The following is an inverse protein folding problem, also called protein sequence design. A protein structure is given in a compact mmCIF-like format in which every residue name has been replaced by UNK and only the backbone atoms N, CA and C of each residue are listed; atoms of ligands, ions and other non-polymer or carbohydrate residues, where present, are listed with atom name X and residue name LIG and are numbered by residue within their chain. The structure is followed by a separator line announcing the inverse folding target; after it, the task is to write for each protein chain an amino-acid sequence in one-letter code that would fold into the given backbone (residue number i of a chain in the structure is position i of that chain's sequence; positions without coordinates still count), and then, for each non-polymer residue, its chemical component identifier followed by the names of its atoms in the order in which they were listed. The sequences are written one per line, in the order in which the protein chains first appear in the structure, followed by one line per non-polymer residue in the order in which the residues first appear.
data_IF_560437326052
#
_entry.id   IF_560437326052
#
_cell.length_a   1.000
_cell.length_b   1.000
_cell.length_c   1.000
_cell.angle_alpha   90.00
_cell.angle_beta   90.00
_cell.angle_gamma   90.00
#
_symmetry.space_group_name_H-M   'P 1'
#
loop_
_entity.id
_entity.type
_entity.pdbx_description
1 polymer ?
#
# COMPACT_ATOMS: atom_id res chain seq x y z
N UNK A 1 -67.98 -21.38 -12.90
CA UNK A 1 -68.55 -20.03 -14.33
C UNK A 1 -66.91 -19.41 -14.82
N UNK A 2 -66.64 -19.95 -15.61
CA UNK A 2 -66.12 -19.08 -16.96
C UNK A 2 -66.72 -18.10 -17.34
N UNK A 3 -66.53 -16.63 -17.52
CA UNK A 3 -66.97 -15.96 -18.49
C UNK A 3 -65.81 -14.86 -18.81
N UNK A 4 -64.84 -15.38 -20.19
CA UNK A 4 -64.05 -14.35 -20.87
C UNK A 4 -63.50 -13.40 -20.58
N UNK A 5 -62.37 -13.02 -20.37
CA UNK A 5 -61.64 -11.72 -20.84
C UNK A 5 -61.32 -12.07 -22.09
N UNK A 6 -61.82 -11.18 -22.78
CA UNK A 6 -61.34 -10.83 -24.65
C UNK A 6 -59.97 -10.60 -24.71
N UNK A 7 -59.90 -11.57 -25.50
CA UNK A 7 -58.18 -10.78 -25.87
C UNK A 7 -58.08 -9.93 -26.72
N UNK A 8 -57.57 -8.69 -26.03
CA UNK A 8 -57.23 -7.34 -26.41
C UNK A 8 -56.12 -7.63 -26.92
N UNK A 9 -55.70 -7.24 -28.54
CA UNK A 9 -54.64 -7.51 -29.63
C UNK A 9 -53.75 -6.45 -29.01
N UNK A 10 -52.72 -7.53 -28.54
CA UNK A 10 -51.16 -7.24 -27.80
C UNK A 10 -50.43 -6.34 -28.72
N UNK A 11 -51.16 -4.82 -29.51
CA UNK A 11 -50.10 -4.04 -29.69
C UNK A 11 -49.04 -3.79 -28.97
N UNK A 12 -47.95 -3.66 -28.94
CA UNK A 12 -47.02 -3.08 -28.54
C UNK A 12 -45.55 -4.16 -27.85
N UNK A 13 -44.77 -3.49 -27.42
CA UNK A 13 -43.45 -4.05 -26.88
C UNK A 13 -43.94 -5.35 -25.87
N UNK A 14 -43.29 -6.67 -25.79
CA UNK A 14 -43.73 -7.47 -25.28
C UNK A 14 -43.10 -6.85 -23.62
N UNK A 15 -43.83 -7.26 -22.39
CA UNK A 15 -43.86 -6.98 -21.22
C UNK A 15 -42.61 -8.08 -21.04
N UNK A 16 -41.02 -7.20 -20.09
CA UNK A 16 -40.47 -8.08 -19.20
C UNK A 16 -41.10 -9.14 -18.44
N UNK A 17 -39.96 -10.22 -18.49
CA UNK A 17 -40.34 -10.97 -16.93
C UNK A 17 -40.08 -10.61 -15.48
N UNK A 18 -39.38 -9.73 -15.38
CA UNK A 18 -39.40 -8.80 -14.42
C UNK A 18 -38.87 -7.36 -14.30
N UNK A 19 -40.12 -6.82 -14.25
CA UNK A 19 -39.64 -5.22 -14.57
C UNK A 19 -39.15 -4.45 -13.20
N UNK A 20 -37.97 -3.53 -13.36
CA UNK A 20 -38.03 -2.66 -12.40
C UNK A 20 -39.08 -2.17 -11.74
N UNK A 21 -39.61 -2.19 -10.93
CA UNK A 21 -41.21 -1.13 -10.70
C UNK A 21 -40.69 -0.14 -9.50
N UNK A 22 -40.01 -0.45 -8.57
CA UNK A 22 -39.51 0.59 -7.48
C UNK A 22 -38.51 1.30 -8.23
N UNK A 23 -38.54 2.75 -7.62
CA UNK A 23 -37.85 3.67 -7.63
C UNK A 23 -37.51 4.89 -6.68
N UNK A 24 -36.44 4.82 -6.04
CA UNK A 24 -35.86 5.53 -4.69
C UNK A 24 -35.52 6.75 -4.99
N UNK A 25 -35.37 7.93 -4.78
CA UNK A 25 -34.86 9.39 -5.25
C UNK A 25 -33.53 9.23 -4.18
N UNK A 26 -32.94 9.68 -4.21
CA UNK A 26 -31.65 10.61 -3.21
C UNK A 26 -31.11 11.79 -3.31
N UNK A 27 -31.08 12.62 -2.53
CA UNK A 27 -30.44 14.20 -2.79
C UNK A 27 -29.23 14.09 -2.91
N UNK A 28 -28.42 14.74 -3.35
CA UNK A 28 -26.45 14.81 -3.44
C UNK A 28 -26.26 16.57 -3.03
N UNK A 29 -25.75 16.78 -2.07
CA UNK A 29 -24.83 18.12 -2.28
C UNK A 29 -24.02 18.21 -3.40
N UNK A 30 -23.36 18.97 -3.92
CA UNK A 30 -22.49 19.66 -5.06
C UNK A 30 -21.19 18.36 -5.03
N UNK A 31 -20.44 18.36 -3.42
CA UNK A 31 -19.11 17.54 -3.45
C UNK A 31 -19.85 15.93 -3.90
N UNK A 32 -20.63 15.54 -3.13
CA UNK A 32 -21.30 14.18 -3.56
C UNK A 32 -21.51 13.61 -4.62
N UNK A 33 -22.19 14.80 -5.50
CA UNK A 33 -22.24 14.61 -6.93
C UNK A 33 -21.19 14.43 -7.66
N UNK A 34 -20.19 15.55 -7.34
CA UNK A 34 -18.74 15.15 -8.40
C UNK A 34 -17.83 14.04 -7.90
N UNK A 35 -17.93 13.40 -6.72
CA UNK A 35 -17.60 12.21 -6.44
C UNK A 35 -18.30 11.01 -6.81
N UNK A 36 -20.03 11.09 -7.34
CA UNK A 36 -20.51 10.07 -7.63
C UNK A 36 -19.92 9.98 -9.52
N UNK A 37 -19.77 10.93 -9.65
CA UNK A 37 -19.66 11.05 -11.54
C UNK A 37 -18.31 10.86 -11.67
N UNK A 38 -17.41 10.78 -10.33
CA UNK A 38 -15.94 10.38 -10.97
C UNK A 38 -15.85 8.95 -10.69
N UNK A 39 -16.84 7.97 -10.01
CA UNK A 39 -16.61 6.68 -10.00
C UNK A 39 -17.30 6.42 -11.21
N UNK A 40 -18.68 6.95 -11.32
CA UNK A 40 -19.43 6.59 -12.43
C UNK A 40 -18.41 6.53 -13.65
N UNK A 41 -17.85 7.29 -14.26
CA UNK A 41 -16.57 7.46 -15.13
C UNK A 41 -15.65 6.22 -15.23
N UNK A 42 -15.32 6.34 -14.74
CA UNK A 42 -14.37 4.56 -13.92
C UNK A 42 -15.22 3.38 -14.50
N UNK A 43 -16.03 3.66 -14.11
CA UNK A 43 -17.21 2.06 -13.92
C UNK A 43 -17.55 1.72 -15.52
N UNK A 44 -17.41 2.32 -16.39
CA UNK A 44 -18.11 1.83 -18.02
C UNK A 44 -19.44 1.38 -18.07
N UNK A 45 -20.41 1.80 -17.15
CA UNK A 45 -22.33 1.27 -16.86
C UNK A 45 -22.77 2.46 -17.99
N UNK A 46 -23.75 1.73 -18.52
CA UNK A 46 -24.78 2.83 -19.65
C UNK A 46 -25.52 3.94 -18.86
N UNK A 47 -25.68 3.64 -17.57
CA UNK A 47 -26.46 4.94 -17.04
C UNK A 47 -25.83 4.75 -15.46
N UNK A 48 -25.67 6.08 -14.76
CA UNK A 48 -25.85 6.40 -13.50
C UNK A 48 -26.90 5.63 -12.62
N UNK A 49 -28.02 5.11 -12.75
CA UNK A 49 -28.55 4.57 -12.02
C UNK A 49 -28.25 2.72 -11.73
N UNK A 50 -28.16 2.76 -13.02
CA UNK A 50 -27.38 0.89 -13.20
C UNK A 50 -26.15 1.15 -11.86
N UNK A 51 -25.41 1.74 -12.42
CA UNK A 51 -24.43 1.87 -11.51
C UNK A 51 -24.76 1.75 -10.04
N UNK A 52 -25.57 2.78 -9.73
CA UNK A 52 -25.75 2.96 -8.13
C UNK A 52 -26.40 1.39 -7.73
N UNK A 53 -27.45 1.20 -8.54
CA UNK A 53 -28.14 -0.35 -7.83
C UNK A 53 -26.85 -1.46 -7.85
N UNK A 54 -25.97 -1.38 -8.59
CA UNK A 54 -24.79 -2.43 -8.57
C UNK A 54 -23.93 -1.92 -7.49
N UNK A 55 -23.90 -0.79 -7.35
CA UNK A 55 -22.65 -0.86 -6.28
C UNK A 55 -23.60 -1.16 -5.21
N UNK A 56 -24.47 -0.75 -5.04
CA UNK A 56 -25.41 -1.24 -3.75
C UNK A 56 -25.83 -2.56 -3.32
N UNK A 57 -26.48 -3.27 -4.44
CA UNK A 57 -26.45 -4.42 -4.35
C UNK A 57 -25.74 -5.49 -4.60
N UNK A 58 -24.78 -5.54 -5.67
CA UNK A 58 -23.60 -6.63 -6.30
C UNK A 58 -22.16 -5.75 -5.43
N UNK A 59 -21.93 -5.13 -5.02
CA UNK A 59 -20.71 -4.61 -4.04
C UNK A 59 -21.12 -4.34 -2.40
N UNK A 60 -20.91 -4.80 -2.03
CA UNK A 60 -20.95 -5.26 -0.17
C UNK A 60 -19.91 -3.61 0.02
N UNK A 61 -20.79 -2.41 0.57
CA UNK A 61 -19.94 -1.90 0.75
C UNK A 61 -18.65 -1.71 1.90
N UNK A 62 -17.46 -2.83 1.76
CA UNK A 62 -16.48 -2.76 2.39
C UNK A 62 -15.73 -1.49 2.95
N UNK A 63 -16.23 -1.57 3.90
CA UNK A 63 -15.92 -0.20 5.25
C UNK A 63 -14.58 -1.18 5.71
N UNK A 64 -13.54 -0.63 4.72
CA UNK A 64 -12.19 -0.64 5.80
C UNK A 64 -11.75 0.43 6.57
N UNK A 65 -11.63 0.02 7.84
CA UNK A 65 -10.79 1.05 8.41
C UNK A 65 -9.12 0.63 8.35
N UNK A 66 -8.98 1.81 7.32
CA UNK A 66 -7.80 1.96 7.41
C UNK A 66 -6.68 2.56 8.15
N UNK A 67 -6.36 1.89 9.26
CA UNK A 67 -5.31 2.26 10.29
C UNK A 67 -3.82 3.09 9.14
N UNK A 68 -3.83 4.38 8.59
CA UNK A 68 -2.66 4.76 7.92
C UNK A 68 -1.65 4.50 8.74
N UNK A 69 -1.10 4.51 9.73
CA UNK A 69 -0.15 4.68 10.96
C UNK A 69 0.49 3.20 10.89
N UNK A 70 -0.57 2.28 10.61
CA UNK A 70 -0.03 0.64 10.48
C UNK A 70 0.81 0.61 8.72
N UNK A 71 -0.17 0.90 8.06
CA UNK A 71 0.63 0.89 6.78
C UNK A 71 1.51 1.91 6.67
N UNK A 72 1.75 3.14 7.17
CA UNK A 72 3.27 3.31 6.81
C UNK A 72 4.60 3.22 7.52
N UNK A 73 4.15 2.23 8.60
CA UNK A 73 4.90 1.76 9.57
C UNK A 73 4.95 0.41 8.80
N UNK A 74 4.23 -0.43 8.41
CA UNK A 74 4.78 -1.73 7.71
C UNK A 74 5.70 -1.46 6.20
N UNK A 75 5.60 -0.18 5.63
CA UNK A 75 6.15 0.38 4.37
C UNK A 75 7.61 0.99 5.01
N UNK A 76 7.47 1.28 5.73
CA UNK A 76 9.38 1.35 6.06
C UNK A 76 9.57 0.26 6.52
N UNK A 77 8.87 -0.59 7.30
CA UNK A 77 9.53 -1.52 8.38
C UNK A 77 10.08 -2.30 6.97
N UNK A 78 9.32 -3.13 5.85
CA UNK A 78 9.52 -3.48 4.81
C UNK A 78 10.78 -2.53 3.64
N UNK A 79 10.84 -1.43 3.56
CA UNK A 79 11.85 -0.45 2.93
C UNK A 79 13.20 -0.89 3.54
N UNK A 80 13.14 -0.85 4.79
CA UNK A 80 14.30 -1.48 5.76
C UNK A 80 15.02 -2.38 5.26
N UNK A 81 13.68 -3.85 5.28
CA UNK A 81 14.20 -4.65 5.37
C UNK A 81 14.95 -5.18 3.78
N UNK A 82 14.87 -4.28 2.97
CA UNK A 82 14.93 -3.89 1.29
C UNK A 82 16.27 -3.82 1.67
N UNK A 83 16.62 -2.33 2.58
CA UNK A 83 17.70 -2.25 2.51
C UNK A 83 19.42 -3.19 2.99
N UNK A 84 18.94 -3.94 4.30
CA UNK A 84 19.12 -4.69 5.00
C UNK A 84 19.72 -6.21 4.08
N UNK A 85 18.80 -6.66 3.25
CA UNK A 85 19.47 -7.60 2.45
C UNK A 85 20.10 -7.36 1.06
N UNK A 86 20.38 -5.91 0.31
CA UNK A 86 20.78 -4.93 -0.15
C UNK A 86 22.31 -5.38 0.10
N UNK A 87 22.51 -4.55 1.42
CA UNK A 87 23.80 -4.83 2.45
C UNK A 87 24.42 -6.23 2.60
N UNK A 88 23.78 -7.05 2.84
CA UNK A 88 23.48 -8.65 2.80
C UNK A 88 24.33 -8.91 1.43
N UNK A 89 23.52 -9.11 0.48
CA UNK A 89 23.78 -9.01 -0.85
C UNK A 89 25.83 -9.01 -1.26
N UNK A 90 25.71 -7.33 -1.31
CA UNK A 90 27.12 -6.43 -1.36
C UNK A 90 28.07 -7.74 -0.89
N UNK A 91 28.09 -7.66 0.24
CA UNK A 91 28.78 -8.06 1.58
C UNK A 91 29.57 -10.15 0.58
N UNK A 92 28.40 -10.68 0.69
CA UNK A 92 28.27 -11.70 0.21
C UNK A 92 29.06 -11.32 -1.63
N UNK A 93 29.28 -10.76 -1.94
CA UNK A 93 29.67 -10.42 -3.80
C UNK A 93 30.91 -9.83 -3.37
N UNK A 94 31.22 -9.38 -2.43
CA UNK A 94 32.43 -9.30 -2.01
C UNK A 94 33.20 -10.57 -1.80
N UNK A 95 32.94 -10.43 -0.62
CA UNK A 95 33.56 -12.32 0.23
C UNK A 95 33.79 -13.00 -0.92
N UNK A 96 32.82 -13.59 -1.61
CA UNK A 96 33.04 -14.53 -3.13
C UNK A 96 33.96 -14.43 -3.95
N UNK A 97 34.04 -12.80 -4.14
CA UNK A 97 35.05 -11.91 -4.89
C UNK A 97 36.61 -12.24 -4.38
N UNK A 98 36.89 -12.07 -3.09
CA UNK A 98 37.78 -12.11 -2.65
C UNK A 98 38.30 -13.64 -2.56
N UNK A 99 37.33 -14.45 -2.07
CA UNK A 99 37.76 -15.83 -1.79
C UNK A 99 38.00 -16.45 -3.16
N UNK A 100 37.64 -16.10 -4.42
CA UNK A 100 37.81 -16.79 -5.53
C UNK A 100 39.43 -15.90 -5.81
N UNK A 101 39.68 -15.01 -5.70
CA UNK A 101 41.08 -14.15 -6.28
C UNK A 101 42.11 -14.95 -5.02
N UNK A 102 41.86 -14.48 -3.79
CA UNK A 102 42.59 -14.67 -2.54
C UNK A 102 42.82 -16.23 -2.28
N UNK A 103 42.01 -16.97 -2.26
CA UNK A 103 41.71 -18.26 -1.22
C UNK A 103 40.70 -17.45 0.10
N UNK A 104 40.34 -18.52 0.21
CA UNK A 104 39.49 -18.39 1.38
C UNK A 104 39.82 -17.68 2.67
N UNK A 105 41.17 -18.42 3.14
CA UNK A 105 41.80 -17.62 4.11
C UNK A 105 41.94 -16.24 4.38
N UNK A 106 42.93 -15.78 3.44
CA UNK A 106 43.06 -14.54 2.86
C UNK A 106 41.74 -13.41 2.82
N UNK A 107 40.73 -14.51 2.39
CA UNK A 107 39.80 -13.29 2.47
C UNK A 107 38.75 -13.05 3.72
N UNK A 108 38.73 -14.22 4.69
CA UNK A 108 38.30 -14.03 6.01
C UNK A 108 39.10 -12.93 6.87
N UNK A 109 40.83 -13.32 6.66
CA UNK A 109 41.19 -12.08 7.54
C UNK A 109 41.16 -10.86 7.14
N UNK A 110 40.96 -10.44 5.84
CA UNK A 110 40.63 -9.10 5.37
C UNK A 110 39.22 -8.63 6.02
N UNK A 111 38.46 -9.69 6.11
CA UNK A 111 36.92 -9.32 6.94
C UNK A 111 37.13 -9.25 7.90
N UNK A 112 37.88 -9.56 8.95
CA UNK A 112 38.09 -9.45 10.43
C UNK A 112 39.27 -8.17 10.19
N UNK A 113 40.17 -8.14 9.70
CA UNK A 113 41.19 -6.73 9.86
C UNK A 113 39.53 -5.57 9.70
N UNK A 114 38.76 -5.76 8.66
CA UNK A 114 37.58 -4.34 8.32
C UNK A 114 36.54 -4.23 9.28
N UNK A 115 36.34 -5.97 10.26
CA UNK A 115 35.33 -5.47 11.46
C UNK A 115 36.26 -4.83 12.65
N UNK A 116 37.03 -5.04 12.60
CA UNK A 116 38.44 -4.34 13.91
C UNK A 116 38.51 -3.50 13.92
N UNK A 117 38.57 -2.34 12.34
CA UNK A 117 38.81 -1.18 12.05
C UNK A 117 37.16 -0.58 12.48
N UNK A 118 36.09 -1.17 11.94
CA UNK A 118 35.01 -0.26 12.33
C UNK A 118 34.96 -0.19 13.82
N UNK A 119 35.15 -1.13 14.58
CA UNK A 119 35.07 -1.23 16.14
C UNK A 119 36.06 0.16 16.63
N UNK A 120 36.82 -0.34 16.21
CA UNK A 120 37.77 1.02 16.60
C UNK A 120 37.80 2.08 16.24
N UNK A 121 36.81 2.60 14.58
CA UNK A 121 36.05 3.51 14.36
C UNK A 121 35.31 4.39 15.23
N UNK A 122 34.22 3.38 15.77
CA UNK A 122 33.36 3.79 17.01
C UNK A 122 33.15 3.87 18.51
N UNK A 123 34.63 3.50 18.62
CA UNK A 123 35.52 3.66 19.84
C UNK A 123 35.96 4.92 19.78
N UNK A 124 36.58 5.51 18.70
CA UNK A 124 37.11 6.96 17.89
C UNK A 124 35.87 7.97 18.53
N UNK A 125 34.71 7.72 17.82
CA UNK A 125 33.81 8.26 17.89
C UNK A 125 32.89 8.96 19.21
N UNK A 126 33.21 7.70 20.12
CA UNK A 126 32.55 7.66 21.32
C UNK A 126 33.37 8.68 22.14
N UNK A 127 35.04 8.57 22.12
CA UNK A 127 36.22 8.94 22.59
C UNK A 127 35.63 10.62 22.49
N UNK A 128 35.45 10.84 21.11
CA UNK A 128 35.63 12.15 20.47
C UNK A 128 33.83 13.16 21.26
N UNK A 129 33.31 12.62 21.44
CA UNK A 129 31.69 12.90 21.78
C UNK A 129 31.87 13.06 23.62
N UNK A 130 32.93 12.08 24.22
CA UNK A 130 33.39 12.41 25.30
C UNK A 130 34.08 13.32 26.15
N UNK A 131 35.32 13.56 25.11
CA UNK A 131 35.67 15.55 25.16
C UNK A 131 34.62 16.02 24.99
N UNK A 132 34.37 16.26 23.87
CA UNK A 132 32.91 17.50 23.53
C UNK A 132 32.42 17.59 24.77
N UNK A 133 32.00 16.25 25.22
CA UNK A 133 30.68 16.40 26.86
C UNK A 133 31.89 17.51 27.77
N UNK A 134 33.02 16.62 28.35
CA UNK A 134 33.98 16.98 29.18
C UNK A 134 34.62 18.58 28.99
N UNK A 135 34.78 18.95 27.46
CA UNK A 135 35.20 20.58 27.55
C UNK A 135 33.81 21.59 27.37
N UNK A 136 32.81 21.50 27.51
CA UNK A 136 31.60 21.93 27.66
C UNK A 136 30.86 21.98 29.00
N UNK A 137 31.47 20.77 30.01
CA UNK A 137 31.36 20.74 31.77
C UNK A 137 32.43 21.90 32.17
N UNK A 138 33.67 22.03 31.87
CA UNK A 138 34.31 22.76 31.94
C UNK A 138 34.97 23.55 31.47
N UNK A 139 34.00 24.66 30.82
CA UNK A 139 34.47 25.57 30.30
C UNK A 139 33.54 26.39 31.48
N UNK A 140 34.15 27.56 32.00
CA UNK A 140 33.30 28.63 33.08
C UNK A 140 31.74 29.22 31.54
N UNK A 141 30.60 29.55 32.35
CA UNK A 141 29.66 29.77 31.68
C UNK A 141 29.96 31.41 31.59
#
# INVERSE_FOLDING_TARGET
MSIENAEKKKRGRKPKANPQTHRYQFRLNSQDHERLLSMFKCSGKRSVSVFIADCMLNKHPKVVYIDKVLIDYTMLLSSFHAQFRAIKNNFNQVYRTLALNLGEKKAFEMIQIVTSIREFGLLKQEIEETIIKFRELCLPK
#
